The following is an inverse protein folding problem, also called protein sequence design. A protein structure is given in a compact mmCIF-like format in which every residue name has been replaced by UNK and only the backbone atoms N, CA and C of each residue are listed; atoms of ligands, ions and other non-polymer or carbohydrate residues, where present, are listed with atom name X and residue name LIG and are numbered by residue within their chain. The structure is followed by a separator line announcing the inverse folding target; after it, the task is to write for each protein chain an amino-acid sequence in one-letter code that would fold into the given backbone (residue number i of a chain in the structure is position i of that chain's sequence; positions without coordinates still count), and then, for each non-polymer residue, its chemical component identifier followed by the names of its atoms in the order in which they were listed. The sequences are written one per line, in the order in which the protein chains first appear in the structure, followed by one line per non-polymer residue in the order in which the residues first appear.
data_IF_572806639686
#
_entry.id   IF_572806639686
#
_cell.length_a   1.000
_cell.length_b   1.000
_cell.length_c   1.000
_cell.angle_alpha   90.00
_cell.angle_beta   90.00
_cell.angle_gamma   90.00
#
_symmetry.space_group_name_H-M   'P 1'
#
loop_
_entity.id
_entity.type
_entity.pdbx_description
1 polymer ?
#
# COMPACT_ATOMS: atom_id res chain seq x y z
N UNK A 1 -3.42 -16.68 57.49
CA UNK A 1 -2.34 -16.40 58.50
C UNK A 1 -1.73 -15.37 58.49
N UNK A 2 -1.35 -14.77 59.68
CA UNK A 2 -0.07 -13.53 59.74
C UNK A 2 0.98 -13.81 60.69
N UNK A 3 2.08 -13.17 59.97
CA UNK A 3 3.26 -12.34 60.35
C UNK A 3 4.04 -11.97 59.48
N UNK A 4 3.78 -10.43 59.27
CA UNK A 4 4.85 -9.81 59.97
C UNK A 4 6.37 -9.88 59.63
N UNK A 5 6.93 -8.92 59.20
CA UNK A 5 8.09 -7.80 59.64
C UNK A 5 8.17 -6.55 58.96
N UNK A 6 8.43 -5.37 59.97
CA UNK A 6 8.44 -4.03 59.18
C UNK A 6 10.02 -3.43 60.01
N UNK A 7 10.75 -2.63 59.43
CA UNK A 7 11.80 -2.11 60.38
C UNK A 7 11.91 -0.67 59.72
N UNK A 8 12.22 1.17 60.53
CA UNK A 8 11.89 1.82 59.81
C UNK A 8 13.24 2.88 59.82
N UNK A 9 13.27 4.11 59.61
CA UNK A 9 14.02 4.74 58.79
C UNK A 9 14.88 6.16 59.68
N UNK A 10 15.61 6.55 59.42
CA UNK A 10 16.04 8.20 59.80
C UNK A 10 17.08 8.14 60.71
N UNK A 11 18.09 8.78 60.67
CA UNK A 11 19.06 9.70 61.38
C UNK A 11 20.53 10.10 60.82
N UNK A 12 21.21 11.21 60.23
CA UNK A 12 19.95 12.74 60.41
C UNK A 12 21.10 14.10 59.79
N UNK A 13 20.75 15.31 60.20
CA UNK A 13 21.97 16.31 60.49
C UNK A 13 22.72 16.51 58.91
N UNK A 14 22.73 18.05 58.48
CA UNK A 14 22.28 18.93 58.59
C UNK A 14 23.92 19.99 59.12
N UNK A 15 24.31 21.15 58.91
CA UNK A 15 23.89 22.03 57.72
C UNK A 15 25.04 22.83 57.36
N UNK A 16 25.20 23.89 56.73
CA UNK A 16 23.80 25.38 56.93
C UNK A 16 24.86 26.23 56.02
N UNK A 17 24.67 27.48 55.63
CA UNK A 17 24.77 28.80 54.95
C UNK A 17 26.08 29.57 55.20
N UNK A 18 26.87 30.27 53.92
CA UNK A 18 26.43 31.91 53.68
C UNK A 18 26.62 32.25 52.36
N UNK A 19 26.15 33.22 52.39
CA UNK A 19 25.91 34.28 51.00
C UNK A 19 26.62 35.61 51.51
N UNK A 20 27.55 35.77 50.62
CA UNK A 20 27.72 37.86 50.25
C UNK A 20 27.65 38.16 48.90
N UNK A 21 28.12 38.80 48.07
CA UNK A 21 27.53 40.18 46.80
C UNK A 21 28.63 40.98 46.71
N UNK A 22 28.13 41.69 45.43
CA UNK A 22 28.54 43.02 44.98
C UNK A 22 30.03 42.78 44.38
N UNK A 23 30.42 43.69 43.23
CA UNK A 23 29.75 44.69 42.40
C UNK A 23 30.65 45.01 41.60
N UNK A 24 29.81 45.91 40.54
CA UNK A 24 30.33 46.52 38.78
C UNK A 24 31.67 47.05 39.41
N UNK A 25 32.42 46.87 37.93
CA UNK A 25 32.75 48.42 36.78
C UNK A 25 32.82 48.22 35.68
N UNK A 26 32.90 49.65 34.88
CA UNK A 26 32.90 49.48 33.47
C UNK A 26 34.20 49.76 32.98
N UNK A 27 33.88 49.39 31.35
CA UNK A 27 34.26 50.87 30.74
C UNK A 27 34.24 50.21 29.03
N UNK A 28 34.01 51.26 28.26
CA UNK A 28 33.80 50.86 27.10
C UNK A 28 35.25 51.01 26.07
N UNK A 29 34.94 50.26 24.82
CA UNK A 29 36.16 50.59 23.81
C UNK A 29 35.14 49.82 22.27
N UNK A 30 34.80 50.85 21.40
CA UNK A 30 34.80 50.68 19.85
C UNK A 30 36.35 51.05 19.89
N UNK A 31 36.89 51.11 18.44
CA UNK A 31 36.03 50.36 17.40
C UNK A 31 37.28 49.63 16.33
N UNK A 32 36.89 48.53 15.59
CA UNK A 32 37.65 49.08 14.08
C UNK A 32 36.89 47.42 13.49
N UNK A 33 36.41 48.31 12.01
CA UNK A 33 35.51 47.33 11.52
C UNK A 33 36.41 46.02 10.92
N UNK A 34 36.95 45.10 10.53
CA UNK A 34 37.46 44.01 10.10
C UNK A 34 36.16 42.84 9.58
N UNK A 35 36.68 43.29 7.85
CA UNK A 35 35.02 42.60 6.69
C UNK A 35 35.46 41.11 6.41
N UNK A 36 34.84 40.11 7.69
CA UNK A 36 34.94 39.18 7.27
C UNK A 36 34.06 38.45 6.57
N UNK A 37 34.90 37.94 5.01
CA UNK A 37 34.17 37.19 4.04
C UNK A 37 33.25 36.21 4.35
N UNK A 38 31.86 36.10 4.47
CA UNK A 38 31.27 34.84 4.93
C UNK A 38 31.23 34.27 3.34
N UNK A 39 32.07 33.41 3.84
CA UNK A 39 32.36 32.50 2.36
C UNK A 39 31.74 30.89 2.75
N UNK A 40 30.38 31.50 2.74
CA UNK A 40 29.53 30.16 3.36
C UNK A 40 29.77 29.23 2.44
N UNK A 41 30.45 27.93 3.22
CA UNK A 41 31.09 26.90 2.75
C UNK A 41 29.64 25.56 2.47
N UNK A 42 29.47 26.08 0.91
CA UNK A 42 28.12 25.68 0.51
C UNK A 42 28.53 24.12 0.53
N UNK A 43 27.97 23.41 1.89
CA UNK A 43 27.93 21.60 2.01
C UNK A 43 27.59 21.09 0.77
N UNK A 44 28.17 20.62 -0.21
CA UNK A 44 27.64 19.85 -1.94
C UNK A 44 27.09 19.09 -1.09
N UNK A 45 25.02 19.85 -1.23
CA UNK A 45 24.26 18.49 -0.88
C UNK A 45 24.95 17.44 -1.58
N UNK A 46 24.43 16.06 -1.07
CA UNK A 46 24.84 14.88 -1.18
C UNK A 46 23.74 14.05 -2.65
N UNK A 47 23.97 14.31 -3.42
CA UNK A 47 23.09 13.66 -4.49
C UNK A 47 21.97 12.70 -4.25
N UNK A 48 20.52 12.52 -3.96
CA UNK A 48 19.97 11.40 -3.65
C UNK A 48 20.10 10.62 -5.15
N UNK A 49 19.58 9.45 -5.17
CA UNK A 49 20.07 8.34 -6.24
C UNK A 49 18.45 7.31 -5.95
N UNK A 50 17.86 7.61 -6.85
CA UNK A 50 16.58 6.94 -6.63
C UNK A 50 16.87 5.63 -8.06
N UNK A 51 16.82 4.46 -7.70
CA UNK A 51 16.89 3.73 -8.48
C UNK A 51 15.78 2.93 -9.07
N UNK A 52 15.92 3.10 -10.80
CA UNK A 52 14.81 2.56 -11.76
C UNK A 52 14.07 1.52 -11.07
N UNK A 53 14.94 0.72 -11.42
CA UNK A 53 14.84 -1.00 -10.74
C UNK A 53 13.65 -0.82 -9.59
N UNK A 54 13.02 -0.18 -9.00
CA UNK A 54 11.99 -0.06 -7.52
C UNK A 54 11.10 1.04 -7.80
N UNK A 55 11.38 1.98 -8.76
CA UNK A 55 10.84 3.19 -8.66
C UNK A 55 10.70 4.18 -10.10
N UNK A 56 10.28 3.35 -10.68
CA UNK A 56 9.93 3.68 -12.76
C UNK A 56 8.87 2.87 -13.17
N UNK A 57 7.84 3.45 -13.85
CA UNK A 57 6.98 2.62 -14.82
C UNK A 57 7.21 2.88 -16.05
N UNK A 58 6.61 2.07 -16.86
CA UNK A 58 6.46 2.62 -17.90
C UNK A 58 5.23 3.26 -18.59
N UNK A 59 4.75 4.24 -18.58
CA UNK A 59 3.37 4.71 -18.33
C UNK A 59 2.65 5.15 -19.72
N UNK A 60 3.68 5.33 -20.74
CA UNK A 60 3.34 5.28 -21.93
C UNK A 60 4.09 4.66 -22.33
N UNK A 61 3.21 3.03 -23.05
CA UNK A 61 4.10 1.92 -23.45
C UNK A 61 3.47 1.64 -25.08
N UNK A 62 4.39 1.69 -26.53
CA UNK A 62 3.32 1.38 -27.18
C UNK A 62 3.79 -0.08 -27.73
N UNK A 63 3.18 -0.59 -28.72
CA UNK A 63 2.66 -1.95 -28.91
C UNK A 63 3.43 -2.21 -29.51
N UNK A 64 4.40 -3.35 -29.18
CA UNK A 64 5.75 -4.35 -29.25
C UNK A 64 7.00 -3.39 -29.41
N UNK A 65 6.41 -2.15 -28.18
CA UNK A 65 7.60 -1.32 -27.95
C UNK A 65 8.73 -2.42 -27.12
N UNK A 66 9.99 -2.70 -26.94
CA UNK A 66 10.85 -3.28 -26.47
C UNK A 66 11.33 -3.55 -24.90
N UNK A 67 11.17 -1.85 -24.33
CA UNK A 67 11.67 -1.40 -22.83
C UNK A 67 11.59 -1.84 -21.84
N UNK A 68 11.79 -2.41 -20.89
CA UNK A 68 11.85 -2.80 -19.63
C UNK A 68 12.35 -2.46 -18.64
N UNK A 69 11.72 -2.06 -17.37
CA UNK A 69 12.28 -2.18 -16.10
C UNK A 69 12.96 -2.90 -15.63
N UNK A 70 13.87 -3.36 -15.50
CA UNK A 70 14.81 -4.86 -14.54
C UNK A 70 15.08 -4.69 -13.20
N UNK A 71 15.40 -5.41 -13.11
CA UNK A 71 16.18 -5.95 -11.38
C UNK A 71 17.11 -4.70 -10.95
N UNK A 72 18.01 -4.46 -12.08
CA UNK A 72 18.84 -3.15 -12.23
C UNK A 72 19.16 -1.79 -13.14
N UNK A 73 17.75 -1.86 -14.41
CA UNK A 73 18.46 -0.63 -15.22
C UNK A 73 17.28 -0.50 -15.92
N UNK A 74 16.98 0.60 -16.36
CA UNK A 74 15.82 0.53 -17.69
C UNK A 74 16.37 0.22 -18.75
N UNK A 75 16.44 -0.91 -19.92
CA UNK A 75 17.14 -1.36 -20.91
C UNK A 75 16.30 -1.34 -21.93
N UNK A 76 16.37 -2.18 -23.47
CA UNK A 76 16.18 -2.09 -24.26
C UNK A 76 15.70 -0.77 -24.85
N UNK A 77 15.46 0.40 -24.42
CA UNK A 77 15.46 1.37 -24.56
C UNK A 77 15.35 1.98 -26.47
N UNK A 78 14.26 1.64 -27.19
CA UNK A 78 14.42 2.07 -28.33
C UNK A 78 13.58 3.19 -29.02
N UNK A 79 12.19 2.97 -28.11
CA UNK A 79 10.84 3.52 -28.82
C UNK A 79 10.88 5.09 -28.29
N UNK A 80 11.07 5.98 -29.25
CA UNK A 80 10.64 7.52 -28.63
C UNK A 80 9.24 7.59 -28.15
N UNK A 81 8.61 6.85 -28.70
CA UNK A 81 6.98 7.57 -27.90
C UNK A 81 7.01 6.52 -26.75
N UNK A 82 7.75 5.72 -26.11
CA UNK A 82 7.84 5.13 -24.56
C UNK A 82 8.48 6.27 -23.80
N UNK A 83 7.37 6.37 -22.85
CA UNK A 83 7.50 7.50 -21.41
C UNK A 83 8.18 6.09 -20.13
N UNK A 84 8.69 7.03 -19.51
CA UNK A 84 9.57 6.54 -18.34
C UNK A 84 8.86 7.05 -17.56
N UNK A 85 8.52 7.19 -16.25
CA UNK A 85 7.88 8.00 -15.09
C UNK A 85 8.81 7.42 -13.99
N UNK A 86 9.68 8.11 -13.60
CA UNK A 86 10.43 7.81 -11.86
C UNK A 86 9.81 8.32 -11.08
N UNK A 87 9.45 7.95 -9.95
CA UNK A 87 8.68 8.63 -8.78
C UNK A 87 9.75 8.92 -7.58
N UNK A 88 9.66 10.13 -6.88
CA UNK A 88 10.37 10.44 -5.40
C UNK A 88 9.63 11.43 -4.88
N UNK A 89 9.95 11.18 -3.57
CA UNK A 89 8.58 11.96 -2.69
C UNK A 89 9.99 12.91 -2.33
N UNK A 90 9.93 14.68 -2.00
CA UNK A 90 10.36 15.57 -1.03
C UNK A 90 9.28 16.27 -0.39
N UNK A 91 9.93 16.75 0.79
CA UNK A 91 9.04 17.18 2.50
C UNK A 91 9.67 18.72 1.79
N UNK A 92 10.32 19.18 0.84
CA UNK A 92 10.70 20.82 1.13
C UNK A 92 10.04 21.27 -0.67
N UNK A 93 10.32 22.56 -0.98
CA UNK A 93 9.99 23.35 -1.69
C UNK A 93 11.34 24.06 -2.42
N UNK A 94 11.33 24.35 -3.78
CA UNK A 94 12.37 25.37 -4.13
C UNK A 94 13.18 24.85 -5.41
N UNK A 95 14.62 24.85 -5.70
CA UNK A 95 15.06 23.90 -6.78
C UNK A 95 15.21 22.68 -6.11
N UNK A 96 15.40 22.00 -7.64
CA UNK A 96 15.90 20.70 -7.62
C UNK A 96 16.38 20.72 -8.74
N UNK A 97 17.97 19.87 -8.72
CA UNK A 97 18.66 19.88 -9.64
C UNK A 97 18.78 18.20 -10.00
N UNK A 98 18.26 18.11 -11.51
CA UNK A 98 18.00 16.70 -11.79
C UNK A 98 19.14 15.97 -12.72
N UNK A 99 19.57 15.12 -12.44
CA UNK A 99 20.54 14.47 -13.83
C UNK A 99 20.10 12.85 -13.52
N UNK A 100 20.71 12.09 -14.67
CA UNK A 100 20.69 10.09 -14.99
C UNK A 100 21.65 10.14 -15.03
N UNK A 101 21.78 8.86 -14.35
CA UNK A 101 23.30 7.78 -14.06
C UNK A 101 22.76 6.74 -14.99
N UNK A 102 23.14 6.60 -16.26
CA UNK A 102 23.00 5.97 -17.74
C UNK A 102 24.66 5.71 -17.99
N UNK A 103 23.98 4.89 -19.28
CA UNK A 103 25.09 4.60 -20.32
C UNK A 103 24.44 4.28 -21.91
N UNK A 104 25.64 4.66 -22.97
CA UNK A 104 24.93 4.78 -24.39
C UNK A 104 26.53 3.96 -25.13
N UNK A 105 26.41 2.58 -24.81
CA UNK A 105 27.51 1.97 -25.16
C UNK A 105 28.12 1.29 -27.40
N UNK A 106 26.96 2.91 -27.97
CA UNK A 106 26.85 3.16 -29.43
C UNK A 106 26.47 4.23 -29.30
N UNK A 107 27.49 5.27 -30.30
CA UNK A 107 26.78 6.69 -30.95
C UNK A 107 26.16 7.40 -29.57
N UNK A 108 25.67 8.47 -30.08
CA UNK A 108 25.05 9.13 -29.44
C UNK A 108 23.30 9.15 -29.08
N UNK A 109 22.57 9.84 -28.14
CA UNK A 109 21.16 9.85 -27.71
C UNK A 109 21.42 11.35 -27.28
N UNK A 110 19.61 11.83 -27.75
CA UNK A 110 19.41 12.96 -26.72
C UNK A 110 17.73 12.32 -25.56
N UNK A 111 18.00 12.57 -25.13
CA UNK A 111 16.99 12.42 -24.11
C UNK A 111 16.03 13.64 -23.42
N UNK A 112 14.64 13.88 -23.35
CA UNK A 112 14.18 14.36 -23.34
C UNK A 112 13.08 14.06 -21.82
N UNK A 113 13.46 15.26 -20.76
CA UNK A 113 13.63 14.81 -19.54
C UNK A 113 12.40 15.77 -18.40
N UNK A 114 11.01 15.46 -18.18
CA UNK A 114 10.13 16.53 -17.65
C UNK A 114 9.99 16.42 -16.66
N UNK A 115 9.36 17.35 -15.76
CA UNK A 115 9.54 17.64 -14.08
C UNK A 115 8.36 18.81 -14.53
N UNK A 116 7.14 18.81 -13.39
CA UNK A 116 5.90 19.72 -13.42
C UNK A 116 6.16 20.18 -14.12
N UNK A 117 5.90 20.07 -16.05
CA UNK A 117 5.37 20.10 -16.96
C UNK A 117 6.74 21.07 -17.98
N UNK A 118 7.67 21.53 -17.05
CA UNK A 118 8.79 21.61 -17.37
C UNK A 118 9.68 21.03 -18.05
N UNK A 119 10.18 20.43 -19.75
CA UNK A 119 10.98 19.97 -20.48
C UNK A 119 12.52 20.25 -20.67
N UNK A 120 13.16 19.62 -20.35
CA UNK A 120 14.69 20.13 -20.51
C UNK A 120 15.46 18.67 -21.65
N UNK A 121 16.24 18.43 -22.26
CA UNK A 121 17.09 17.76 -23.33
C UNK A 121 18.27 17.81 -22.93
N UNK A 122 18.91 16.32 -22.54
CA UNK A 122 20.19 16.07 -22.16
C UNK A 122 20.68 15.00 -23.52
N UNK A 123 21.85 15.44 -23.69
CA UNK A 123 22.70 14.39 -24.36
C UNK A 123 24.05 13.03 -23.59
N UNK A 124 23.50 12.36 -24.61
CA UNK A 124 24.16 11.12 -23.58
C UNK A 124 24.97 10.46 -24.18
N UNK A 125 26.39 10.06 -24.08
CA UNK A 125 27.49 9.43 -24.91
C UNK A 125 28.28 8.17 -24.19
N UNK A 126 28.57 7.55 -24.77
CA UNK A 126 29.79 6.49 -24.00
C UNK A 126 29.60 5.25 -23.31
N UNK A 127 30.17 3.96 -23.18
CA UNK A 127 29.38 2.51 -22.73
C UNK A 127 29.73 2.53 -21.28
N UNK A 128 30.42 3.13 -20.48
CA UNK A 128 30.32 3.07 -18.89
C UNK A 128 29.10 3.95 -18.86
N UNK A 129 28.86 3.32 -17.52
CA UNK A 129 27.52 4.00 -16.54
C UNK A 129 28.19 5.62 -16.06
N UNK A 130 27.90 6.44 -16.25
CA UNK A 130 28.36 8.03 -15.52
C UNK A 130 26.87 8.72 -15.34
N UNK A 131 27.49 9.80 -14.60
CA UNK A 131 26.11 10.60 -14.75
C UNK A 131 26.03 11.73 -14.95
N UNK A 132 24.93 11.77 -15.62
CA UNK A 132 24.16 13.42 -16.65
C UNK A 132 23.59 14.20 -16.03
N UNK A 133 24.05 15.81 -15.90
CA UNK A 133 23.33 16.83 -15.87
C UNK A 133 22.14 17.47 -16.39
N UNK A 134 21.21 16.99 -16.02
CA UNK A 134 19.73 17.40 -16.74
C UNK A 134 19.30 18.69 -16.48
N UNK A 135 19.72 19.29 -15.19
CA UNK A 135 19.90 20.80 -14.68
C UNK A 135 18.34 20.80 -13.58
N UNK A 136 18.67 22.32 -13.43
CA UNK A 136 17.51 22.87 -12.56
C UNK A 136 16.04 22.48 -12.64
N UNK A 137 14.76 22.46 -11.57
CA UNK A 137 13.47 22.62 -12.22
C UNK A 137 13.25 22.89 -10.39
N UNK A 138 11.48 23.62 -10.64
CA UNK A 138 10.83 23.92 -9.54
C UNK A 138 10.07 23.33 -9.35
N UNK A 139 10.08 23.02 -7.65
CA UNK A 139 9.11 22.15 -6.90
C UNK A 139 8.60 23.13 -6.25
N UNK A 140 6.78 23.61 -6.52
CA UNK A 140 5.92 24.62 -5.69
C UNK A 140 5.69 23.81 -4.47
N UNK A 141 5.25 23.07 -3.90
CA UNK A 141 4.90 21.86 -3.23
C UNK A 141 5.56 20.92 -2.84
N UNK A 142 5.15 20.26 -1.28
CA UNK A 142 5.95 19.37 -0.95
C UNK A 142 5.29 18.15 -1.31
N UNK A 143 5.85 16.56 -1.81
CA UNK A 143 4.91 16.05 -2.67
C UNK A 143 5.75 14.70 -3.09
N UNK A 144 5.34 14.15 -3.81
CA UNK A 144 5.69 12.96 -5.02
C UNK A 144 6.13 13.83 -6.64
N UNK A 145 7.25 14.04 -6.83
CA UNK A 145 8.12 14.35 -7.57
C UNK A 145 8.02 13.06 -9.30
N UNK A 146 7.12 13.19 -10.33
CA UNK A 146 7.05 12.65 -11.29
C UNK A 146 8.27 13.39 -12.19
N UNK A 147 9.16 12.68 -12.63
CA UNK A 147 10.34 12.58 -13.67
C UNK A 147 10.27 11.72 -14.47
N UNK A 148 9.58 12.66 -16.05
CA UNK A 148 9.40 11.28 -17.04
C UNK A 148 10.54 11.89 -18.16
N UNK A 149 11.34 9.91 -18.14
CA UNK A 149 12.25 9.99 -19.78
C UNK A 149 11.42 9.62 -21.14
N UNK A 150 11.51 10.74 -22.16
CA UNK A 150 11.75 9.91 -23.63
C UNK A 150 12.36 10.45 -24.35
N UNK A 151 12.56 9.55 -25.28
CA UNK A 151 13.72 9.60 -26.26
C UNK A 151 13.57 10.29 -27.47
N UNK A 152 14.51 11.41 -28.01
CA UNK A 152 14.01 12.44 -29.01
C UNK A 152 14.96 11.83 -30.08
N UNK A 153 16.12 11.39 -29.78
CA UNK A 153 17.10 11.31 -31.24
C UNK A 153 18.19 10.38 -30.58
N UNK A 154 18.57 9.43 -31.50
CA UNK A 154 19.66 8.46 -31.10
C UNK A 154 20.80 8.17 -32.63
N UNK A 155 21.48 7.95 -32.77
CA UNK A 155 22.47 7.54 -33.66
C UNK A 155 22.52 5.82 -33.21
N UNK A 156 23.04 5.46 -32.55
CA UNK A 156 23.39 4.27 -32.14
C UNK A 156 21.30 3.19 -31.95
N UNK A 157 22.00 2.14 -32.00
CA UNK A 157 20.13 1.33 -31.98
C UNK A 157 19.08 1.27 -30.59
N UNK A 158 19.90 2.03 -29.51
CA UNK A 158 19.12 2.87 -28.22
C UNK A 158 19.32 3.55 -27.42
N UNK A 159 18.44 4.65 -27.06
CA UNK A 159 18.65 5.86 -26.33
C UNK A 159 19.24 5.81 -25.14
N UNK A 160 18.98 5.11 -24.19
CA UNK A 160 20.62 4.94 -22.82
C UNK A 160 19.97 3.45 -22.54
N UNK A 161 20.89 2.71 -21.40
CA UNK A 161 20.82 1.83 -19.95
C UNK A 161 20.85 3.32 -19.35
N UNK A 162 19.38 3.24 -18.33
CA UNK A 162 19.29 3.93 -17.34
C UNK A 162 19.52 3.62 -15.82
N UNK A 163 20.39 3.38 -14.67
CA UNK A 163 20.26 2.99 -13.71
C UNK A 163 19.52 3.79 -12.65
N UNK A 164 19.54 5.50 -12.64
CA UNK A 164 19.03 6.16 -11.54
C UNK A 164 18.56 7.44 -12.37
N UNK A 165 17.48 7.68 -11.68
CA UNK A 165 17.57 9.48 -11.48
C UNK A 165 18.19 10.02 -10.73
N UNK A 166 19.18 10.84 -10.64
CA UNK A 166 19.95 11.63 -9.38
C UNK A 166 18.85 12.93 -8.95
N UNK A 167 18.92 13.61 -7.64
CA UNK A 167 18.53 14.79 -7.28
C UNK A 167 19.55 15.20 -6.59
N UNK A 168 19.51 16.58 -6.10
CA UNK A 168 19.70 17.39 -4.92
C UNK A 168 18.76 18.85 -5.00
N UNK A 169 19.68 19.62 -4.25
CA UNK A 169 19.18 21.30 -4.54
C UNK A 169 18.04 21.48 -3.29
N UNK A 170 17.31 22.53 -2.99
CA UNK A 170 16.95 23.16 -2.08
C UNK A 170 15.52 22.40 -1.69
N UNK A 171 14.98 21.54 -2.48
CA UNK A 171 13.62 20.90 -2.27
C UNK A 171 14.11 19.51 -1.91
N UNK A 172 15.21 18.67 -1.86
CA UNK A 172 16.05 17.80 -1.42
C UNK A 172 16.25 17.95 0.03
N UNK A 173 16.38 19.35 0.89
CA UNK A 173 16.71 19.56 2.47
C UNK A 173 15.84 18.52 3.48
N UNK A 174 14.81 18.12 2.89
CA UNK A 174 14.01 17.63 4.30
C UNK A 174 13.47 16.06 3.78
N UNK A 175 12.92 15.36 4.64
CA UNK A 175 12.19 14.48 4.18
C UNK A 175 12.02 13.70 2.91
N UNK A 176 12.87 12.60 2.31
CA UNK A 176 12.99 12.38 1.03
C UNK A 176 12.29 10.62 0.88
N UNK A 177 11.12 10.41 -0.01
CA UNK A 177 10.95 9.00 -0.33
C UNK A 177 10.76 8.26 -0.81
N UNK A 178 11.20 7.35 -1.15
CA UNK A 178 11.60 6.59 -2.27
C UNK A 178 11.85 4.84 -2.16
N UNK A 179 12.20 4.42 -2.82
CA UNK A 179 12.34 2.87 -2.82
C UNK A 179 14.10 2.65 -3.02
N UNK A 180 14.40 2.77 -1.70
CA UNK A 180 16.25 2.75 -1.45
C UNK A 180 16.68 1.31 -0.56
N UNK A 181 15.93 -0.09 -0.68
CA UNK A 181 15.90 -0.94 -0.59
C UNK A 181 16.18 -2.11 -1.71
N UNK A 182 16.44 -2.36 -2.31
CA UNK A 182 16.35 -3.55 -3.57
C UNK A 182 15.39 -4.80 -2.69
N UNK A 183 15.32 -5.10 -1.74
CA UNK A 183 14.44 -5.91 -1.18
C UNK A 183 12.73 -5.60 -1.16
N UNK A 184 12.54 -4.49 -1.12
CA UNK A 184 11.63 -3.83 -1.32
C UNK A 184 10.93 -3.54 -2.91
N UNK A 185 12.06 -3.54 -3.98
CA UNK A 185 11.47 -3.19 -5.36
C UNK A 185 10.15 -3.65 -5.85
N UNK A 186 10.08 -5.09 -5.63
CA UNK A 186 9.07 -5.51 -6.01
C UNK A 186 7.56 -5.07 -5.26
N UNK A 187 7.73 -5.17 -3.68
CA UNK A 187 6.36 -4.68 -3.19
C UNK A 187 6.54 -3.10 -3.42
N UNK A 188 7.70 -2.10 -3.75
CA UNK A 188 7.38 -0.52 -3.96
C UNK A 188 6.51 -0.36 -5.17
N UNK A 189 7.13 -1.01 -6.28
CA UNK A 189 6.64 -0.92 -7.56
C UNK A 189 5.27 -1.55 -7.58
N UNK A 190 4.52 -2.68 -6.95
CA UNK A 190 3.43 -2.86 -6.50
C UNK A 190 2.62 -1.77 -5.83
N UNK A 191 3.06 -1.55 -4.44
CA UNK A 191 2.47 -0.34 -3.99
C UNK A 191 1.99 -0.82 -2.45
N UNK A 192 2.13 0.40 -1.53
CA UNK A 192 1.43 0.04 -0.29
C UNK A 192 -0.15 -0.37 -0.25
N UNK A 193 -0.22 -2.04 0.11
CA UNK A 193 -1.82 -2.68 0.79
C UNK A 193 -2.02 -1.74 1.96
N UNK A 194 -3.67 -1.43 1.54
CA UNK A 194 -4.30 -0.83 2.77
C UNK A 194 -5.48 -1.10 3.47
N UNK A 195 -6.05 -1.12 4.55
CA UNK A 195 -6.83 -1.91 5.27
C UNK A 195 -8.08 -1.14 5.97
N UNK A 196 -9.25 -1.14 6.48
CA UNK A 196 -9.30 -0.76 7.37
C UNK A 196 -10.29 -2.63 8.02
N UNK A 197 -9.78 -1.81 9.41
CA UNK A 197 -10.30 -3.07 10.64
C UNK A 197 -11.49 -2.61 11.47
N UNK A 198 -12.17 -3.14 11.33
CA UNK A 198 -13.89 -3.06 11.82
C UNK A 198 -13.90 -2.98 12.99
N UNK A 199 -14.70 -1.95 13.94
CA UNK A 199 -15.09 -2.34 15.47
C UNK A 199 -15.94 -3.11 15.39
N UNK A 200 -16.06 -4.14 16.01
CA UNK A 200 -16.98 -5.46 16.53
C UNK A 200 -18.35 -4.56 17.94
N UNK A 201 -19.10 -4.33 16.98
CA UNK A 201 -20.00 -3.98 18.15
C UNK A 201 -20.33 -4.80 19.46
N UNK A 202 -19.81 -6.20 19.69
CA UNK A 202 -20.38 -7.35 20.35
C UNK A 202 -19.25 -8.01 20.60
N UNK A 203 -19.57 -8.46 22.35
CA UNK A 203 -18.92 -9.56 22.65
C UNK A 203 -19.48 -11.22 22.49
N UNK A 204 -20.50 -11.32 21.86
CA UNK A 204 -21.27 -12.43 21.63
C UNK A 204 -20.04 -12.98 20.35
N UNK A 205 -20.81 -14.47 20.44
CA UNK A 205 -19.99 -15.36 18.91
C UNK A 205 -20.84 -14.84 17.49
N UNK A 206 -20.15 -14.75 16.75
CA UNK A 206 -20.89 -14.09 15.28
C UNK A 206 -20.67 -14.90 14.41
N UNK A 207 -22.16 -15.48 14.18
CA UNK A 207 -21.95 -16.34 12.81
C UNK A 207 -22.03 -16.03 11.37
N UNK A 208 -22.38 -14.51 11.34
CA UNK A 208 -22.43 -14.05 9.76
C UNK A 208 -21.89 -12.53 9.95
N UNK A 209 -21.35 -12.25 8.80
CA UNK A 209 -20.73 -10.82 8.31
C UNK A 209 -20.74 -10.61 6.89
N UNK A 210 -21.65 -9.26 6.53
CA UNK A 210 -21.78 -8.41 5.84
C UNK A 210 -21.49 -7.46 5.50
N UNK A 211 -20.65 -7.36 4.38
CA UNK A 211 -20.26 -5.85 3.38
C UNK A 211 -20.71 -5.77 2.00
N UNK A 212 -20.85 -4.05 2.05
CA UNK A 212 -21.24 -4.03 0.22
C UNK A 212 -20.06 -3.05 -0.34
N UNK A 213 -18.97 -3.68 -1.26
CA UNK A 213 -18.27 -3.13 -2.00
C UNK A 213 -18.82 -2.61 -3.30
N UNK A 214 -18.31 -1.08 -3.48
CA UNK A 214 -18.43 -0.21 -4.61
C UNK A 214 -17.29 0.47 -5.19
N UNK A 215 -16.36 -0.30 -6.45
CA UNK A 215 -15.31 0.61 -6.81
C UNK A 215 -15.52 1.52 -7.57
N UNK A 216 -15.47 3.06 -7.64
CA UNK A 216 -16.08 4.04 -8.67
C UNK A 216 -15.13 4.06 -10.01
N UNK A 217 -16.06 4.27 -11.14
CA UNK A 217 -15.90 4.44 -11.84
C UNK A 217 -14.53 4.68 -12.73
N UNK A 218 -13.70 4.13 -13.50
CA UNK A 218 -11.82 4.44 -13.63
C UNK A 218 -11.13 3.78 -12.64
N UNK A 219 -11.64 3.62 -11.28
CA UNK A 219 -11.05 3.37 -10.15
C UNK A 219 -10.40 1.27 -10.27
N UNK A 220 -11.05 0.77 -11.14
CA UNK A 220 -10.92 -0.68 -11.26
C UNK A 220 -9.39 -1.07 -12.42
N UNK A 221 -8.72 -0.29 -12.05
CA UNK A 221 -7.00 -0.89 -12.33
C UNK A 221 -6.99 -2.26 -12.52
N UNK A 222 -6.60 -2.86 -13.65
CA UNK A 222 -5.66 -4.16 -14.02
C UNK A 222 -4.49 -4.82 -12.79
N UNK A 223 -4.80 -5.30 -11.95
CA UNK A 223 -4.27 -5.72 -11.18
C UNK A 223 -4.54 -5.41 -9.36
N UNK A 224 -6.00 -5.01 -9.07
CA UNK A 224 -6.53 -4.41 -8.16
C UNK A 224 -6.73 -5.82 -7.58
N UNK A 225 -6.99 -5.89 -6.29
CA UNK A 225 -7.83 -6.76 -5.26
C UNK A 225 -8.84 -5.74 -4.23
N UNK A 226 -9.94 -5.52 -4.58
CA UNK A 226 -10.74 -5.23 -3.74
C UNK A 226 -11.05 -6.63 -2.61
N UNK A 227 -10.99 -6.34 -1.06
CA UNK A 227 -11.04 -7.60 -0.57
C UNK A 227 -12.47 -7.39 0.82
N UNK A 228 -13.27 -7.50 0.36
CA UNK A 228 -15.00 -7.08 1.08
C UNK A 228 -14.36 -7.48 2.29
N UNK A 229 -14.42 -9.10 2.52
CA UNK A 229 -14.47 -9.67 4.33
C UNK A 229 -13.26 -10.43 4.61
N UNK A 230 -12.71 -9.59 4.89
CA UNK A 230 -11.97 -10.43 5.81
C UNK A 230 -11.94 -10.92 7.33
N UNK A 231 -11.28 -12.27 7.55
CA UNK A 231 -11.85 -12.13 9.03
C UNK A 231 -10.30 -13.47 9.39
N UNK A 232 -10.32 -13.71 10.64
CA UNK A 232 -9.26 -14.57 11.43
C UNK A 232 -8.30 -15.44 10.45
N UNK A 233 -8.99 -16.12 9.52
CA UNK A 233 -8.61 -17.38 8.79
C UNK A 233 -8.77 -17.01 7.68
N UNK A 234 -9.01 -16.04 7.36
CA UNK A 234 -9.15 -15.91 5.44
C UNK A 234 -9.27 -14.78 4.85
N UNK A 235 -9.94 -14.74 3.47
CA UNK A 235 -10.42 -13.25 2.84
C UNK A 235 -11.73 -13.36 1.95
N UNK A 236 -12.49 -12.36 1.30
CA UNK A 236 -13.38 -12.53 0.30
C UNK A 236 -13.41 -11.06 -0.14
N UNK A 237 -13.60 -11.51 -1.44
CA UNK A 237 -13.55 -10.31 -2.42
C UNK A 237 -13.63 -10.26 -4.02
N UNK A 238 -12.90 -9.25 -4.32
CA UNK A 238 -13.19 -9.10 -6.09
C UNK A 238 -12.04 -8.38 -6.61
N UNK A 239 -11.39 -9.17 -7.52
CA UNK A 239 -10.33 -8.78 -8.39
C UNK A 239 -10.23 -8.19 -9.74
N UNK A 240 -9.50 -7.35 -10.28
CA UNK A 240 -9.35 -6.95 -11.64
C UNK A 240 -7.99 -7.66 -12.20
N UNK A 241 -8.47 -9.23 -12.68
CA UNK A 241 -7.28 -10.26 -13.18
C UNK A 241 -6.50 -9.41 -14.51
N UNK A 242 -7.39 -8.97 -15.38
CA UNK A 242 -6.74 -8.69 -16.65
C UNK A 242 -7.81 -7.90 -17.59
N UNK A 243 -7.71 -7.34 -18.22
CA UNK A 243 -8.52 -6.73 -19.83
C UNK A 243 -10.09 -7.23 -19.56
N UNK A 244 -9.61 -8.89 -20.01
CA UNK A 244 -11.14 -10.16 -19.90
C UNK A 244 -11.48 -10.54 -19.02
N UNK A 245 -11.04 -10.55 -18.11
CA UNK A 245 -10.99 -11.60 -17.18
C UNK A 245 -11.08 -11.11 -15.25
N UNK A 246 -12.19 -10.69 -14.59
CA UNK A 246 -12.37 -9.94 -13.05
C UNK A 246 -12.86 -11.70 -12.47
N UNK A 247 -12.33 -11.36 -10.95
CA UNK A 247 -12.79 -13.05 -10.27
C UNK A 247 -13.66 -12.20 -8.89
N UNK A 248 -14.63 -12.93 -8.69
CA UNK A 248 -15.04 -13.04 -6.95
C UNK A 248 -13.94 -14.23 -6.26
N UNK A 249 -13.72 -13.87 -5.10
CA UNK A 249 -12.19 -14.61 -5.11
C UNK A 249 -12.69 -14.73 -3.12
N UNK A 250 -12.35 -15.88 -3.07
CA UNK A 250 -12.91 -16.41 -1.44
C UNK A 250 -11.70 -17.48 -0.99
N UNK A 251 -10.94 -17.17 -0.17
CA UNK A 251 -9.60 -18.32 0.26
C UNK A 251 -9.86 -18.53 1.91
N UNK A 252 -9.15 -19.30 2.32
CA UNK A 252 -9.09 -19.88 3.52
C UNK A 252 -7.80 -20.68 4.16
N UNK A 253 -6.73 -19.96 4.82
CA UNK A 253 -5.83 -20.46 5.48
C UNK A 253 -5.69 -21.66 6.46
N UNK A 254 -4.94 -22.68 6.18
CA UNK A 254 -4.83 -23.20 6.94
C UNK A 254 -4.63 -22.88 8.03
N UNK A 255 -4.38 -23.91 9.35
CA UNK A 255 -4.01 -23.88 10.57
C UNK A 255 -1.97 -24.42 10.42
N UNK A 256 -1.90 -24.97 9.53
CA UNK A 256 -0.52 -25.16 9.57
C UNK A 256 0.44 -23.62 8.61
N UNK A 257 1.63 -23.49 9.38
CA UNK A 257 2.43 -22.39 8.60
C UNK A 257 3.47 -22.78 7.61
N UNK A 258 2.97 -22.46 6.19
CA UNK A 258 3.90 -22.67 5.39
C UNK A 258 3.54 -21.50 4.28
N UNK A 259 4.34 -21.49 3.70
CA UNK A 259 4.05 -20.85 2.21
C UNK A 259 4.03 -21.69 0.53
N UNK A 260 4.20 -23.23 1.34
CA UNK A 260 3.85 -23.94 0.05
C UNK A 260 2.80 -24.59 0.51
N UNK A 261 1.74 -25.17 -0.40
CA UNK A 261 0.71 -25.74 -0.03
C UNK A 261 0.61 -27.54 -0.04
N UNK A 262 1.94 -27.57 -0.70
CA UNK A 262 1.76 -28.98 -1.01
C UNK A 262 2.86 -30.04 0.68
N UNK A 263 2.92 -28.74 1.44
CA UNK A 263 3.77 -28.96 2.39
C UNK A 263 3.08 -29.60 3.68
N UNK A 264 1.50 -28.82 3.31
CA UNK A 264 0.10 -28.97 4.65
C UNK A 264 -0.05 -30.30 4.58
N UNK A 265 0.33 -30.93 6.27
CA UNK A 265 -0.04 -32.17 6.46
C UNK A 265 -1.98 -32.54 6.45
N UNK A 266 -2.33 -34.15 5.87
CA UNK A 266 -3.57 -34.19 5.83
C UNK A 266 -4.47 -33.66 6.67
N UNK A 267 -4.27 -33.68 7.95
CA UNK A 267 -5.28 -33.27 8.89
C UNK A 267 -5.27 -31.34 9.38
N UNK A 268 -4.00 -31.22 8.68
CA UNK A 268 -4.30 -29.42 8.53
C UNK A 268 -4.72 -28.95 7.04
N UNK A 269 -5.07 -29.96 6.16
CA UNK A 269 -5.13 -29.48 4.78
C UNK A 269 -7.03 -28.83 4.72
N UNK A 270 -7.12 -27.93 3.99
CA UNK A 270 -8.54 -27.16 4.17
C UNK A 270 -9.75 -28.36 3.25
N UNK A 271 -10.81 -28.71 3.61
CA UNK A 271 -11.18 -29.18 2.99
C UNK A 271 -12.54 -29.08 2.39
N UNK A 272 -12.77 -29.22 1.18
CA UNK A 272 -14.06 -28.55 0.30
C UNK A 272 -15.44 -29.32 0.94
N UNK A 273 -16.26 -28.75 1.66
CA UNK A 273 -17.53 -28.73 1.83
C UNK A 273 -18.28 -28.93 0.50
N UNK A 274 -18.59 -27.87 -0.11
CA UNK A 274 -19.34 -27.69 -1.17
C UNK A 274 -18.70 -26.14 -1.75
N UNK A 275 -18.98 -26.44 -3.27
CA UNK A 275 -19.27 -25.34 -4.34
C UNK A 275 -20.01 -25.12 -4.89
N UNK A 276 -19.81 -23.83 -5.85
CA UNK A 276 -21.23 -23.06 -6.20
C UNK A 276 -20.83 -23.52 -7.95
N UNK A 277 -21.92 -23.56 -8.82
CA UNK A 277 -22.03 -23.60 -9.60
C UNK A 277 -20.94 -22.85 -10.37
N UNK A 278 -19.82 -23.23 -11.56
CA UNK A 278 -18.95 -22.43 -12.32
C UNK A 278 -17.89 -21.64 -11.22
N UNK A 279 -17.72 -21.96 -9.90
CA UNK A 279 -16.75 -22.01 -8.81
C UNK A 279 -15.33 -22.87 -9.40
N UNK A 280 -14.24 -21.86 -9.63
CA UNK A 280 -12.86 -23.17 -9.81
C UNK A 280 -12.92 -22.94 -8.17
N UNK A 281 -11.82 -24.56 -8.23
CA UNK A 281 -11.22 -24.48 -6.45
C UNK A 281 -10.18 -25.34 -7.08
N UNK A 282 -9.08 -24.80 -5.61
CA UNK A 282 -7.57 -25.26 -5.61
C UNK A 282 -6.79 -24.50 -4.26
N UNK A 283 -5.86 -24.81 -4.22
CA UNK A 283 -5.08 -24.33 -2.95
C UNK A 283 -3.80 -23.46 -3.50
N UNK A 284 -3.44 -22.52 -2.27
CA UNK A 284 -2.55 -21.23 -2.30
C UNK A 284 -1.59 -21.25 -1.37
N UNK A 285 -0.47 -20.62 -1.47
CA UNK A 285 0.53 -20.53 -1.11
C UNK A 285 1.46 -18.90 -1.50
N UNK A 286 2.85 -18.79 -0.83
CA UNK A 286 3.55 -17.55 -0.80
C UNK A 286 2.88 -16.60 0.09
N UNK A 287 2.11 -16.54 0.71
CA UNK A 287 1.26 -15.37 1.43
C UNK A 287 0.80 -16.44 2.56
N UNK A 288 1.53 -17.30 3.29
CA UNK A 288 1.09 -18.42 3.97
C UNK A 288 0.00 -19.20 3.30
N UNK A 289 -0.45 -20.48 3.30
CA UNK A 289 -0.79 -21.62 2.24
C UNK A 289 -2.58 -22.04 2.91
N UNK A 290 -3.43 -22.52 1.99
CA UNK A 290 -4.72 -22.94 2.44
C UNK A 290 -5.50 -23.34 0.90
N UNK A 291 -6.61 -22.88 0.95
CA UNK A 291 -7.69 -23.69 0.10
C UNK A 291 -8.07 -22.32 -1.09
N UNK A 292 -8.16 -22.07 -1.66
CA UNK A 292 -8.69 -20.79 -2.69
C UNK A 292 -9.76 -21.18 -3.34
N UNK A 293 -11.32 -20.42 -3.52
CA UNK A 293 -12.13 -20.51 -4.23
C UNK A 293 -12.72 -19.27 -5.18
N UNK A 294 -13.04 -19.36 -6.73
CA UNK A 294 -13.10 -18.35 -7.69
C UNK A 294 -14.17 -18.80 -8.30
N UNK A 295 -14.92 -17.20 -8.85
CA UNK A 295 -16.00 -16.89 -9.61
C UNK A 295 -15.57 -16.52 -10.39
N UNK A 296 -15.08 -16.54 -11.89
CA UNK A 296 -15.11 -15.86 -13.40
C UNK A 296 -16.67 -15.06 -13.45
N UNK A 297 -16.58 -13.43 -13.12
CA UNK A 297 -17.44 -12.54 -13.12
C UNK A 297 -17.37 -11.23 -13.68
N UNK A 298 -17.27 -10.66 -14.50
CA UNK A 298 -16.63 -9.57 -14.93
C UNK A 298 -17.95 -8.39 -14.44
N UNK A 299 -17.56 -7.98 -13.43
CA UNK A 299 -18.26 -6.71 -12.27
C UNK A 299 -17.67 -5.29 -13.10
N UNK A 300 -18.62 -4.49 -12.85
CA UNK A 300 -18.70 -3.23 -13.64
C UNK A 300 -17.91 -2.53 -12.82
N UNK A 301 -17.06 -1.37 -12.69
CA UNK A 301 -17.31 -0.33 -12.06
C UNK A 301 -18.55 0.53 -11.78
N UNK A 302 -18.95 1.90 -10.57
CA UNK A 302 -19.71 2.31 -10.38
C UNK A 302 -20.83 1.65 -9.66
N UNK A 303 -20.93 0.18 -10.06
CA UNK A 303 -22.06 -0.89 -9.51
C UNK A 303 -21.58 -0.94 -7.61
N UNK A 304 -22.33 -1.28 -7.03
CA UNK A 304 -22.16 -1.84 -5.47
C UNK A 304 -22.62 -3.35 -5.43
N UNK A 305 -21.63 -4.24 -4.91
CA UNK A 305 -21.32 -5.60 -4.61
C UNK A 305 -21.51 -6.18 -3.39
N UNK A 306 -22.24 -7.36 -3.39
CA UNK A 306 -22.66 -7.49 -1.65
C UNK A 306 -22.20 -8.69 -1.69
N UNK A 307 -21.53 -8.86 -0.20
CA UNK A 307 -20.50 -10.09 0.22
C UNK A 307 -20.94 -11.00 1.50
N UNK A 308 -21.12 -12.12 1.42
CA UNK A 308 -21.72 -12.22 3.00
C UNK A 308 -21.15 -13.67 2.83
N UNK A 309 -20.53 -13.35 4.39
CA UNK A 309 -19.71 -14.92 4.91
C UNK A 309 -20.63 -15.32 6.07
N UNK A 310 -20.41 -16.80 6.45
CA UNK A 310 -20.48 -17.44 7.73
C UNK A 310 -19.28 -18.43 8.15
N UNK A 311 -18.96 -17.65 9.30
CA UNK A 311 -18.03 -19.17 10.16
C UNK A 311 -18.59 -19.93 11.14
N UNK A 312 -18.82 -21.08 11.74
CA UNK A 312 -19.15 -21.49 12.45
C UNK A 312 -18.57 -22.91 13.07
N UNK A 313 -18.17 -23.38 14.21
CA UNK A 313 -17.73 -24.48 14.45
C UNK A 313 -18.75 -25.47 14.70
N UNK A 314 -17.69 -26.62 13.93
CA UNK A 314 -18.60 -28.10 13.89
C UNK A 314 -18.87 -28.91 14.61
N UNK A 315 -18.69 -28.34 16.05
CA UNK A 315 -18.40 -29.84 17.43
C UNK A 315 -17.33 -30.46 17.31
N UNK A 316 -16.47 -30.61 16.12
CA UNK A 316 -15.73 -31.77 16.16
C UNK A 316 -14.50 -30.99 16.19
N UNK A 317 -13.90 -30.34 16.55
CA UNK A 317 -12.76 -29.29 16.46
C UNK A 317 -12.41 -28.61 15.58
N UNK A 318 -13.51 -28.84 14.55
CA UNK A 318 -12.98 -28.14 13.31
C UNK A 318 -14.32 -26.42 12.55
N UNK A 319 -14.04 -25.91 11.88
CA UNK A 319 -14.61 -24.92 11.61
C UNK A 319 -15.40 -24.52 9.90
N UNK A 320 -15.97 -24.41 10.18
CA UNK A 320 -17.16 -23.89 8.72
C UNK A 320 -17.28 -22.72 8.03
N UNK A 321 -16.49 -22.45 7.02
CA UNK A 321 -16.43 -20.91 6.53
C UNK A 321 -16.87 -21.18 5.20
N UNK A 322 -18.29 -20.29 5.23
CA UNK A 322 -18.87 -20.32 3.82
C UNK A 322 -18.97 -18.86 3.26
N UNK A 323 -18.88 -18.73 2.20
CA UNK A 323 -18.97 -17.23 1.37
C UNK A 323 -20.24 -17.48 0.67
N UNK A 324 -21.12 -16.06 0.18
CA UNK A 324 -22.05 -15.85 -0.77
C UNK A 324 -21.61 -14.40 -1.22
N UNK A 325 -22.04 -14.53 -2.78
CA UNK A 325 -21.89 -13.18 -3.47
C UNK A 325 -23.55 -12.81 -3.99
N UNK A 326 -23.46 -11.68 -3.97
CA UNK A 326 -24.52 -10.79 -4.59
C UNK A 326 -24.31 -9.91 -5.62
N UNK A 327 -24.46 -9.87 -6.93
CA UNK A 327 -24.40 -8.74 -8.02
C UNK A 327 -25.75 -8.56 -7.88
N UNK A 328 -25.29 -6.77 -8.39
CA UNK A 328 -26.66 -5.52 -7.80
C UNK A 328 -28.21 -6.16 -9.13
N UNK A 329 -27.47 -6.98 -10.10
CA UNK A 329 -29.09 -7.43 -10.68
C UNK A 329 -29.13 -8.58 -10.86
N UNK A 330 -28.94 -8.59 -9.41
CA UNK A 330 -29.47 -10.51 -9.06
C UNK A 330 -30.30 -10.35 -7.75
N UNK A 331 -31.77 -11.40 -7.19
CA UNK A 331 -31.92 -11.20 -6.40
C UNK A 331 -31.65 -12.58 -5.30
N UNK A 332 -31.02 -13.46 -6.37
CA UNK A 332 -31.15 -14.55 -5.50
C UNK A 332 -28.94 -14.94 -5.02
N UNK A 333 -28.68 -15.27 -3.96
CA UNK A 333 -27.47 -15.46 -3.70
C UNK A 333 -26.36 -16.58 -4.13
N UNK A 334 -24.95 -15.79 -4.66
CA UNK A 334 -23.84 -17.18 -5.25
C UNK A 334 -23.62 -17.90 -4.17
N UNK A 335 -23.93 -18.84 -4.04
CA UNK A 335 -22.26 -19.80 -3.26
C UNK A 335 -21.01 -19.78 -4.23
N UNK A 336 -20.79 -19.24 -3.36
CA UNK A 336 -18.38 -19.54 -4.14
C UNK A 336 -18.39 -20.87 -3.57
N UNK A 337 -18.09 -20.90 -2.35
CA UNK A 337 -17.52 -22.30 -1.58
C UNK A 337 -17.62 -22.61 0.18
N UNK A 338 -17.97 -23.34 0.58
CA UNK A 338 -18.01 -23.56 1.75
C UNK A 338 -16.60 -24.54 2.03
N UNK A 339 -15.77 -24.12 3.35
CA UNK A 339 -14.45 -24.71 3.49
C UNK A 339 -14.37 -25.08 4.87
N UNK A 340 -14.18 -26.01 5.24
CA UNK A 340 -13.78 -26.83 6.56
C UNK A 340 -12.22 -26.73 6.84
N UNK A 341 -12.40 -25.84 7.66
CA UNK A 341 -10.67 -25.65 8.38
C UNK A 341 -10.75 -26.67 9.52
N UNK A 342 -9.53 -27.70 9.64
CA UNK A 342 -9.63 -28.43 10.83
C UNK A 342 -8.69 -27.36 11.76
N UNK A 343 -8.66 -28.31 13.07
CA UNK A 343 -7.56 -27.70 14.39
C UNK A 343 -8.08 -26.03 14.37
N UNK A 344 -9.14 -26.09 14.63
CA UNK A 344 -10.17 -24.45 14.35
C UNK A 344 -11.46 -24.77 15.19
N UNK A 345 -11.95 -24.36 16.33
CA UNK A 345 -12.94 -24.43 16.83
C UNK A 345 -13.63 -22.52 17.10
N UNK A 346 -13.62 -21.99 16.26
CA UNK A 346 -13.95 -20.53 16.37
C UNK A 346 -15.45 -20.01 15.65
N UNK A 347 -15.95 -19.10 15.80
CA UNK A 347 -17.11 -18.02 15.14
C UNK A 347 -15.95 -16.90 14.27
N UNK A 348 -16.58 -16.24 13.37
CA UNK A 348 -15.92 -15.13 13.06
C UNK A 348 -15.56 -14.19 14.09
N UNK A 349 -14.21 -13.81 13.92
CA UNK A 349 -13.18 -12.97 14.52
C UNK A 349 -12.54 -11.73 13.14
N UNK A 350 -12.11 -10.88 13.79
CA UNK A 350 -10.77 -9.95 13.52
C UNK A 350 -11.39 -9.24 11.83
N UNK A 351 -12.95 -8.80 11.91
CA UNK A 351 -13.47 -8.23 10.43
C UNK A 351 -12.50 -7.23 9.89
N UNK A 352 -12.29 -7.36 8.53
CA UNK A 352 -11.57 -6.01 7.90
C UNK A 352 -11.67 -5.82 6.36
N UNK A 353 -11.56 -5.28 5.96
CA UNK A 353 -11.17 -5.33 3.82
C UNK A 353 -10.03 -4.26 4.15
N UNK A 354 -9.45 -4.71 2.47
CA UNK A 354 -8.29 -4.23 2.01
C UNK A 354 -8.44 -3.64 0.94
N UNK A 355 -7.35 -2.48 0.07
CA UNK A 355 -7.32 -2.43 -1.21
C UNK A 355 -5.55 -2.78 -1.51
N UNK A 356 -5.19 -3.45 -2.87
CA UNK A 356 -3.92 -3.94 -2.47
C UNK A 356 -3.86 -3.80 -4.53
N UNK A 357 -2.27 -3.48 -4.68
CA UNK A 357 -2.06 -3.72 -5.80
C UNK A 357 -1.32 -5.30 -6.12
N UNK A 358 -1.50 -6.49 -6.59
CA UNK A 358 -0.62 -7.59 -7.46
C UNK A 358 -0.29 -7.47 -8.11
N UNK A 359 -0.07 -6.48 -9.15
CA UNK A 359 1.21 -5.83 -10.48
C UNK A 359 1.70 -5.27 -10.67
N UNK A 360 3.13 -5.39 -9.65
CA UNK A 360 4.37 -4.06 -10.22
C UNK A 360 4.18 -3.01 -11.18
N UNK A 361 3.84 -3.59 -12.40
CA UNK A 361 4.00 -2.49 -13.38
C UNK A 361 2.58 -1.41 -13.59
N UNK A 362 1.61 -1.79 -12.79
CA UNK A 362 0.50 -0.73 -12.49
C UNK A 362 0.73 0.29 -11.18
N UNK A 363 1.57 0.07 -10.52
CA UNK A 363 1.76 0.86 -9.18
C UNK A 363 1.68 2.23 -9.64
N UNK A 364 2.16 2.74 -10.58
CA UNK A 364 1.93 4.31 -10.78
C UNK A 364 -0.28 4.93 -11.31
N UNK A 365 -0.47 3.49 -11.20
CA UNK A 365 -2.05 3.95 -11.45
C UNK A 365 -3.32 3.45 -9.84
N UNK A 366 -3.36 5.09 -9.36
CA UNK A 366 -4.28 5.14 -8.30
C UNK A 366 -5.51 3.86 -8.75
N UNK A 367 -6.14 3.11 -7.42
CA UNK A 367 -7.26 2.68 -7.34
C UNK A 367 -7.65 3.03 -5.85
N UNK A 368 -9.03 2.98 -5.90
CA UNK A 368 -9.94 3.09 -4.86
C UNK A 368 -11.26 2.08 -4.80
N UNK A 369 -11.31 1.81 -3.40
CA UNK A 369 -13.00 1.00 -3.09
C UNK A 369 -13.54 1.52 -2.06
N UNK A 370 -14.97 2.00 -1.92
CA UNK A 370 -15.45 2.43 -1.06
C UNK A 370 -16.39 1.55 -0.67
N UNK A 371 -16.56 0.93 0.98
CA UNK A 371 -16.92 -0.06 1.73
C UNK A 371 -18.47 0.67 2.56
N UNK A 372 -19.56 0.13 1.89
CA UNK A 372 -20.57 0.28 3.05
C UNK A 372 -21.82 -0.72 3.40
N UNK A 373 -22.17 0.02 4.58
CA UNK A 373 -23.81 -1.31 5.14
C UNK A 373 -22.88 -1.87 5.41
N UNK A 374 -21.84 -1.73 6.63
CA UNK A 374 -21.59 -3.57 7.01
C UNK A 374 -22.58 -3.63 8.37
N UNK A 375 -22.80 -5.13 8.42
CA UNK A 375 -23.35 -5.96 9.36
C UNK A 375 -22.72 -7.15 9.81
N UNK A 376 -22.72 -7.76 10.69
CA UNK A 376 -22.93 -8.83 11.99
C UNK A 376 -24.01 -9.72 12.47
N UNK A 377 -23.89 -10.49 12.53
CA UNK A 377 -24.78 -11.49 13.25
C UNK A 377 -24.72 -12.23 14.26
N UNK A 378 -25.15 -12.11 15.58
CA UNK A 378 -24.75 -13.51 16.31
C UNK A 378 -25.32 -14.90 16.09
N UNK A 379 -24.58 -15.76 16.62
CA UNK A 379 -24.92 -17.08 16.86
C UNK A 379 -26.34 -17.30 17.39
N UNK A 380 -27.14 -16.60 18.26
CA UNK A 380 -28.17 -16.39 18.60
C UNK A 380 -29.47 -15.62 17.42
N UNK A 381 -28.64 -14.85 16.47
CA UNK A 381 -29.43 -14.50 15.10
C UNK A 381 -29.26 -12.78 15.56
N UNK A 382 -29.38 -12.16 16.56
CA UNK A 382 -28.66 -10.43 16.14
C UNK A 382 -28.15 -10.34 15.35
N UNK A 383 -29.02 -9.00 14.89
CA UNK A 383 -28.47 -8.08 13.71
C UNK A 383 -27.54 -6.90 14.81
N UNK A 384 -26.15 -6.64 14.33
CA UNK A 384 -25.45 -5.38 14.76
C UNK A 384 -24.83 -4.57 13.73
N UNK A 385 -25.41 -3.33 13.49
CA UNK A 385 -24.70 -2.89 12.71
C UNK A 385 -23.10 -2.23 13.01
N UNK A 386 -22.01 -2.06 12.06
CA UNK A 386 -20.79 -2.01 12.28
C UNK A 386 -20.56 -0.69 11.39
N UNK A 387 -20.12 0.25 12.55
CA UNK A 387 -19.87 1.77 12.33
C UNK A 387 -18.63 2.57 12.48
N UNK A 388 -17.84 1.66 12.26
CA UNK A 388 -16.50 2.49 12.97
C UNK A 388 -15.24 0.83 12.56
N UNK A 389 -14.22 2.01 12.47
CA UNK A 389 -12.93 1.56 11.27
C UNK A 389 -11.76 1.57 12.01
N UNK A 390 -10.60 1.25 12.06
CA UNK A 390 -9.55 1.64 12.31
C UNK A 390 -8.40 1.50 10.96
N UNK A 391 -7.69 2.72 10.36
CA UNK A 391 -6.70 2.32 9.42
C UNK A 391 -5.60 1.66 9.40
N UNK A 392 -5.33 0.77 8.81
CA UNK A 392 -3.57 0.12 8.68
C UNK A 392 -3.30 0.02 7.00
N UNK A 393 -1.86 -0.33 7.21
CA UNK A 393 -0.90 -0.02 6.11
C UNK A 393 0.18 -1.34 6.08
N UNK A 394 0.07 -1.89 5.13
CA UNK A 394 1.78 -2.76 4.86
C UNK A 394 2.89 -2.57 5.37
N UNK A 395 4.22 -3.61 5.28
CA UNK A 395 5.27 -3.09 5.26
C UNK A 395 6.22 -2.69 4.36
N UNK A 396 5.39 -1.97 3.08
CA UNK A 396 6.37 -1.36 2.10
C UNK A 396 6.05 0.04 2.65
N UNK A 397 4.69 0.69 3.34
CA UNK A 397 4.78 1.78 3.68
C UNK A 397 5.32 2.15 5.06
N UNK A 398 5.00 1.62 5.98
CA UNK A 398 6.22 0.99 7.30
C UNK A 398 7.52 1.23 7.70
N UNK A 399 8.14 0.47 5.98
CA UNK A 399 9.51 0.77 5.75
C UNK A 399 9.96 2.05 4.71
N UNK A 400 9.26 2.98 5.17
CA UNK A 400 9.41 4.01 3.95
C UNK A 400 9.96 3.75 2.89
N UNK A 401 9.34 3.17 2.13
CA UNK A 401 9.92 2.49 0.35
C UNK A 401 9.17 3.28 -0.45
N UNK A 402 7.52 3.45 -0.10
CA UNK A 402 6.46 4.08 -0.92
C UNK A 402 5.29 4.23 0.23
N UNK A 403 4.28 5.97 0.11
CA UNK A 403 3.69 6.30 1.02
C UNK A 403 2.15 6.73 0.41
N UNK A 404 1.79 6.16 -0.90
CA UNK A 404 0.77 6.79 -1.56
C UNK A 404 -0.28 5.40 -1.18
N UNK A 405 -0.59 5.59 -0.10
CA UNK A 405 -2.31 5.22 0.78
C UNK A 405 -2.89 5.56 1.46
N UNK A 406 -3.93 5.46 1.95
CA UNK A 406 -4.55 5.96 2.82
C UNK A 406 -5.75 5.42 2.43
N UNK A 407 -7.07 5.99 4.05
CA UNK A 407 -8.44 5.72 4.04
C UNK A 407 -8.93 6.94 4.67
N UNK A 408 -10.23 6.72 4.67
CA UNK A 408 -11.30 7.93 4.94
C UNK A 408 -13.06 7.33 5.16
N UNK A 409 -13.79 8.13 5.40
CA UNK A 409 -14.68 8.06 5.04
C UNK A 409 -15.49 9.21 3.98
N UNK A 410 -16.68 8.90 3.04
CA UNK A 410 -16.88 9.30 1.77
C UNK A 410 -18.36 9.33 1.82
N UNK A 411 -19.83 10.57 2.38
CA UNK A 411 -20.80 10.22 2.06
C UNK A 411 -21.11 9.68 3.67
N UNK A 412 -21.74 8.45 3.46
CA UNK A 412 -21.90 7.63 4.50
C UNK A 412 -20.94 5.88 4.03
N UNK A 413 -20.11 6.08 3.76
CA UNK A 413 -19.17 4.75 3.20
C UNK A 413 -18.01 4.66 3.94
N UNK A 414 -16.95 4.21 3.95
CA UNK A 414 -15.77 4.47 4.43
C UNK A 414 -14.97 4.14 3.13
N UNK A 415 -13.77 4.12 3.04
CA UNK A 415 -13.04 3.96 2.19
C UNK A 415 -11.47 3.84 1.86
N UNK A 416 -11.11 2.95 0.85
CA UNK A 416 -9.30 2.77 1.04
C UNK A 416 -9.03 2.84 -0.44
N UNK A 417 -8.38 3.81 -0.46
CA UNK A 417 -7.19 3.96 -1.56
C UNK A 417 -5.57 4.06 -1.55
N UNK A 418 -5.19 3.70 -2.53
CA UNK A 418 -3.62 3.45 -2.75
C UNK A 418 -2.96 3.57 -4.31
N UNK A 419 -1.66 3.65 -4.56
CA UNK A 419 -1.13 3.82 -5.65
C UNK A 419 -1.40 5.50 -6.61
N UNK A 420 -0.56 4.88 -7.60
CA UNK A 420 -0.74 6.95 -7.98
C UNK A 420 -0.28 7.97 -7.61
N UNK A 421 0.87 7.59 -6.97
CA UNK A 421 1.74 8.97 -6.15
C UNK A 421 1.24 10.28 -5.49
N UNK A 422 -0.21 9.92 -5.16
CA UNK A 422 -0.52 11.23 -4.45
C UNK A 422 -0.14 11.73 -3.09
N UNK A 423 -0.78 12.98 -2.77
CA UNK A 423 -0.06 13.64 -2.20
C UNK A 423 -0.44 13.48 -0.65
N UNK A 424 -2.22 13.55 -0.34
CA UNK A 424 -2.31 13.04 0.78
C UNK A 424 -1.75 12.06 1.77
N UNK A 425 -1.29 12.44 2.96
CA UNK A 425 -1.42 11.38 3.90
C UNK A 425 -2.84 11.44 4.98
N UNK A 426 -2.61 10.17 5.17
CA UNK A 426 -3.43 9.70 6.63
C UNK A 426 -2.94 8.73 7.47
N UNK A 427 -2.71 9.10 8.85
CA UNK A 427 -1.93 8.56 9.74
C UNK A 427 -2.33 7.01 9.93
N UNK A 428 -1.23 6.02 9.79
CA UNK A 428 -2.02 4.84 10.26
C UNK A 428 -2.36 4.75 11.45
N UNK A 429 -3.24 3.77 11.75
CA UNK A 429 -3.87 4.02 13.25
C UNK A 429 -4.68 5.11 13.19
N UNK A 430 -5.02 5.67 12.65
CA UNK A 430 -6.23 6.82 12.30
C UNK A 430 -7.88 5.99 12.39
N UNK A 431 -8.70 5.81 13.33
CA UNK A 431 -9.90 5.64 13.56
C UNK A 431 -10.88 6.59 12.59
N UNK A 432 -12.39 6.08 12.18
CA UNK A 432 -12.75 6.48 11.55
C UNK A 432 -14.57 6.12 12.11
N UNK A 433 -16.11 6.76 11.80
CA UNK A 433 -16.84 6.74 12.37
C UNK A 433 -18.15 6.97 10.74
N UNK A 434 -19.00 5.99 10.84
CA UNK A 434 -20.16 6.67 9.53
C UNK A 434 -21.34 6.25 10.61
N UNK A 435 -22.35 6.86 10.19
CA UNK A 435 -23.91 6.63 10.89
C UNK A 435 -24.18 5.19 10.47
N UNK A 436 -24.44 4.83 11.59
CA UNK A 436 -24.52 3.26 11.80
C UNK A 436 -25.43 3.20 11.16
N UNK A 437 -25.89 2.07 9.91
CA UNK A 437 -27.31 1.74 9.14
C UNK A 437 -28.74 1.05 9.78
N UNK A 438 -29.81 1.88 9.68
CA UNK A 438 -30.69 1.32 10.23
C UNK A 438 -31.59 0.36 10.55
N UNK A 439 -31.23 -0.79 8.95
CA UNK A 439 -32.05 -1.31 8.69
C UNK A 439 -30.77 -2.94 8.31
N UNK A 440 -31.02 -3.22 8.69
CA UNK A 440 -30.38 -5.10 8.44
C UNK A 440 -30.38 -5.93 6.92
N UNK A 441 -29.54 -6.04 6.35
CA UNK A 441 -29.93 -6.88 4.74
C UNK A 441 -31.06 -7.83 4.83
N UNK A 442 -31.81 -7.72 4.30
CA UNK A 442 -32.92 -8.43 4.18
C UNK A 442 -32.42 -10.07 3.72
N UNK A 443 -32.10 -10.85 4.29
CA UNK A 443 -31.57 -12.21 3.81
C UNK A 443 -32.47 -13.51 4.23
N UNK A 444 -33.03 -14.23 3.58
CA UNK A 444 -33.58 -15.45 3.57
C UNK A 444 -32.50 -16.65 3.98
N UNK A 445 -32.09 -16.98 4.92
CA UNK A 445 -31.12 -17.95 5.28
C UNK A 445 -31.78 -19.14 4.54
N UNK A 446 -32.91 -19.46 5.02
CA UNK A 446 -33.25 -21.02 4.39
C UNK A 446 -33.34 -21.48 3.18
N UNK A 447 -33.01 -20.10 2.16
CA UNK A 447 -32.71 -20.28 0.53
C UNK A 447 -31.06 -20.30 0.28
N UNK A 448 -30.57 -20.40 1.15
CA UNK A 448 -29.04 -19.73 0.72
C UNK A 448 -28.35 -21.13 0.22
N UNK A 449 -28.07 -21.34 -0.89
CA UNK A 449 -27.35 -22.70 -1.79
C UNK A 449 -25.91 -22.53 -1.20
#
# INVERSE_FOLDING_TARGET
MRLKLLADTFLGIAALLVFQSCAENTMAAEDTVAAQKNTSALRKASAFSVPVAGNSFLTVKPSGASEVITSSNLGNWTNSNTVISTYFRVSSTGTLNIGLKASVPSGTSVVKVTVGGTSKNVTLTGSGYKDYTVGDFTISSPGYVKVDLQGVSKTGGYFADVTNVTFSGAASTGTNVYSNDPSYYYWARRGPSCHLNYVIPTTSNVSYYYNEVTVPVGEDKIGSYFMANGFSAGYFGMQVNSATERRILFSVWSPFETDDPNNIPPDHKIILNRAGTGVTIGEFGNEGSGGQSYYKYNWVAGQTYKFLLKGEPDGTGKTDFTAWFLSPDATTWKLIASWKRPQTSTYLKSFYSFVENFNPENGYQGRKAEFKNQWIRTSDGNWFAVSGAKFSVDNTYNAQQRIDAMGGTSGNSFFLQNGGFFNTIIAPGTSFSVTAPTQAPNINFSTLP
#
